data_IF_155130047786
#
_entry.id   IF_155130047786
#
_cell.length_a   1.000
_cell.length_b   1.000
_cell.length_c   1.000
_cell.angle_alpha   90.00
_cell.angle_beta   90.00
_cell.angle_gamma   90.00
#
_symmetry.space_group_name_H-M   'P 1'
#
loop_
_entity.id
_entity.type
_entity.pdbx_description
1 polymer ?
#
# COMPACT_ATOMS: atom_id res chain seq x y z
N UNK A 1 -2.45 0.52 -43.79
CA UNK A 1 -1.63 0.79 -42.83
C UNK A 1 -2.99 1.61 -41.91
N UNK A 2 -3.15 2.88 -42.13
CA UNK A 2 -3.81 4.39 -41.79
C UNK A 2 -4.92 3.64 -40.83
N UNK A 3 -5.45 2.69 -42.06
CA UNK A 3 -7.01 2.40 -40.94
C UNK A 3 -6.54 1.83 -39.82
N UNK A 4 -5.75 1.09 -39.87
CA UNK A 4 -5.73 -0.19 -38.30
C UNK A 4 -5.18 1.18 -37.72
N UNK A 5 -4.23 2.10 -37.47
CA UNK A 5 -3.63 3.02 -36.60
C UNK A 5 -5.12 4.13 -35.92
N UNK A 6 -5.72 4.41 -37.09
CA UNK A 6 -7.42 5.01 -36.24
C UNK A 6 -7.71 4.12 -35.68
N UNK A 7 -8.22 3.13 -35.87
CA UNK A 7 -8.68 2.13 -34.68
C UNK A 7 -8.19 1.93 -33.65
N UNK A 8 -6.80 1.37 -33.75
CA UNK A 8 -5.73 1.33 -32.44
C UNK A 8 -6.13 2.72 -31.75
N UNK A 9 -5.86 3.83 -31.97
CA UNK A 9 -6.39 5.14 -31.22
C UNK A 9 -7.25 5.09 -30.71
N UNK A 10 -8.45 4.69 -31.17
CA UNK A 10 -9.85 5.16 -30.84
C UNK A 10 -9.85 3.82 -29.74
N UNK A 11 -9.65 2.99 -29.62
CA UNK A 11 -9.36 2.09 -28.29
C UNK A 11 -8.23 2.21 -27.64
N UNK A 12 -7.03 3.14 -27.70
CA UNK A 12 -6.83 3.63 -26.85
C UNK A 12 -7.42 4.68 -26.00
N UNK A 13 -7.75 5.47 -26.84
CA UNK A 13 -8.69 6.28 -26.49
C UNK A 13 -9.95 5.81 -24.98
N UNK A 14 -10.49 5.18 -25.70
CA UNK A 14 -11.70 4.13 -25.03
C UNK A 14 -11.34 3.47 -23.89
N UNK A 15 -9.83 3.21 -23.72
CA UNK A 15 -9.27 2.50 -22.65
C UNK A 15 -8.52 3.35 -21.51
N UNK A 16 -8.23 4.58 -21.94
CA UNK A 16 -8.00 5.61 -20.97
C UNK A 16 -8.62 6.36 -20.28
N UNK A 17 -10.08 6.26 -21.35
CA UNK A 17 -11.29 6.75 -20.32
C UNK A 17 -11.95 6.18 -19.46
N UNK A 18 -11.98 4.38 -19.54
CA UNK A 18 -12.03 3.45 -18.30
C UNK A 18 -10.97 3.56 -17.59
N UNK A 19 -9.63 3.55 -17.87
CA UNK A 19 -8.31 3.99 -16.22
C UNK A 19 -8.03 4.99 -17.37
N UNK A 20 -7.89 5.80 -16.30
CA UNK A 20 -7.15 7.27 -16.55
C UNK A 20 -5.56 7.38 -16.25
N UNK A 21 -4.64 7.39 -16.97
CA UNK A 21 -2.94 7.60 -16.47
C UNK A 21 -3.40 7.72 -14.89
N UNK A 22 -1.97 7.33 -14.38
CA UNK A 22 -2.15 7.61 -12.69
C UNK A 22 -2.26 8.91 -12.34
N UNK A 23 -2.66 9.45 -11.81
CA UNK A 23 -2.36 11.21 -11.28
C UNK A 23 -2.22 10.63 -9.54
N UNK A 24 -2.10 12.09 -8.84
CA UNK A 24 -1.65 11.81 -7.68
C UNK A 24 -2.11 11.19 -6.97
N UNK A 25 -3.37 11.13 -6.95
CA UNK A 25 -4.63 10.67 -6.19
C UNK A 25 -5.55 9.06 -6.43
N UNK A 26 -4.82 8.53 -7.49
CA UNK A 26 -4.96 7.44 -8.09
C UNK A 26 -4.47 5.92 -7.04
N UNK A 27 -3.33 6.53 -6.49
CA UNK A 27 -2.87 5.56 -5.36
C UNK A 27 -4.28 5.50 -4.07
N UNK A 28 -4.83 6.57 -3.68
CA UNK A 28 -5.81 7.08 -2.73
C UNK A 28 -7.54 7.20 -3.15
N UNK A 29 -7.58 6.65 -4.10
CA UNK A 29 -9.19 6.68 -4.50
C UNK A 29 -9.31 5.25 -4.59
N UNK A 30 -10.98 4.93 -4.41
CA UNK A 30 -11.63 4.07 -4.73
C UNK A 30 -12.88 3.91 -5.25
N UNK A 31 -13.47 2.93 -6.07
CA UNK A 31 -14.41 3.61 -6.93
C UNK A 31 -15.70 2.89 -5.81
N UNK A 32 -16.79 3.49 -6.35
CA UNK A 32 -17.68 3.55 -5.17
C UNK A 32 -19.13 2.60 -5.81
N UNK A 33 -19.60 2.18 -5.43
CA UNK A 33 -20.85 1.12 -5.47
C UNK A 33 -21.84 1.23 -5.04
N UNK A 34 -23.30 1.27 -6.04
CA UNK A 34 -24.58 1.91 -5.21
C UNK A 34 -24.41 0.57 -4.13
N UNK A 35 -25.23 1.27 -2.86
CA UNK A 35 -25.45 0.37 -2.04
C UNK A 35 -24.48 0.12 -1.05
N UNK A 36 -23.21 0.21 -1.53
CA UNK A 36 -21.62 -0.62 -1.24
C UNK A 36 -20.97 0.69 -0.19
N UNK A 37 -21.43 1.86 -0.38
CA UNK A 37 -20.55 2.73 0.40
C UNK A 37 -20.00 2.39 1.24
N UNK A 38 -20.35 2.01 2.42
CA UNK A 38 -19.47 1.73 4.04
C UNK A 38 -18.71 0.41 3.39
N UNK A 39 -18.74 -0.45 2.28
CA UNK A 39 -17.44 -1.39 1.99
C UNK A 39 -16.52 -0.23 0.98
N UNK A 40 -17.16 0.68 0.33
CA UNK A 40 -15.54 1.44 0.03
C UNK A 40 -15.15 2.65 0.68
N UNK A 41 -15.82 2.71 1.86
CA UNK A 41 -15.30 3.57 2.81
C UNK A 41 -13.44 2.52 3.47
N UNK A 42 -13.81 1.57 3.99
CA UNK A 42 -13.25 0.30 4.56
C UNK A 42 -12.08 0.27 3.38
N UNK A 43 -12.60 -0.06 1.78
CA UNK A 43 -11.62 0.22 1.10
C UNK A 43 -10.29 1.22 1.27
N UNK A 44 -10.98 2.29 1.09
CA UNK A 44 -10.39 3.49 1.31
C UNK A 44 -9.25 3.69 2.49
N UNK A 45 -9.25 3.41 3.86
CA UNK A 45 -9.03 2.94 4.86
C UNK A 45 -8.18 2.28 4.84
N UNK A 46 -8.10 0.80 3.84
CA UNK A 46 -7.19 -0.11 4.38
C UNK A 46 -5.90 0.40 3.28
N UNK A 47 -6.53 1.03 2.13
CA UNK A 47 -5.69 1.88 0.71
C UNK A 47 -4.33 2.66 1.90
N UNK A 48 -5.27 3.29 2.35
CA UNK A 48 -4.50 4.71 3.20
C UNK A 48 -3.61 3.95 4.88
N UNK A 49 -3.95 3.03 5.41
CA UNK A 49 -3.46 2.46 6.10
C UNK A 49 -1.98 1.60 5.49
N UNK A 50 -2.26 0.90 4.17
CA UNK A 50 -1.27 -0.02 3.50
C UNK A 50 0.18 1.49 3.49
N UNK A 51 -0.54 2.36 2.58
CA UNK A 51 0.15 3.26 2.07
C UNK A 51 0.99 4.27 3.15
N UNK A 52 0.71 3.88 4.03
CA UNK A 52 0.79 4.91 5.65
C UNK A 52 0.91 6.30 5.49
N UNK A 53 -0.39 6.84 4.95
CA UNK A 53 -0.64 8.54 4.64
C UNK A 53 -0.51 8.88 6.05
N UNK A 54 -1.41 8.74 6.88
CA UNK A 54 -1.96 8.87 8.29
C UNK A 54 -0.66 9.07 9.13
N UNK A 55 -0.01 8.07 8.88
CA UNK A 55 1.53 7.99 9.86
C UNK A 55 2.60 9.19 9.36
N UNK A 56 2.61 9.14 7.84
CA UNK A 56 3.72 10.32 7.17
C UNK A 56 2.79 11.24 7.95
N UNK A 57 1.80 11.86 7.72
CA UNK A 57 1.18 13.01 8.13
C UNK A 57 0.86 13.49 9.08
N UNK A 58 0.80 12.55 10.34
CA UNK A 58 1.49 12.92 11.71
C UNK A 58 3.19 13.20 12.29
N UNK A 59 4.22 12.06 11.04
CA UNK A 59 5.62 12.47 11.14
C UNK A 59 5.95 13.64 10.72
N UNK A 60 5.14 14.31 9.38
CA UNK A 60 5.11 15.65 9.02
C UNK A 60 4.76 16.66 9.41
N UNK A 61 4.26 16.98 10.49
CA UNK A 61 3.26 17.94 10.91
C UNK A 61 4.37 18.53 11.59
N UNK A 62 5.70 18.43 12.18
CA UNK A 62 6.94 18.98 12.77
C UNK A 62 7.56 18.55 12.25
N UNK A 63 9.32 19.62 12.34
CA UNK A 63 10.30 19.63 11.31
C UNK A 63 11.33 18.45 12.55
N UNK A 64 11.39 17.20 11.83
CA UNK A 64 12.42 16.07 12.78
C UNK A 64 13.67 16.34 12.07
N UNK A 65 14.94 16.70 13.05
CA UNK A 65 16.32 16.73 12.68
C UNK A 65 16.67 15.71 12.21
N UNK A 66 17.79 15.95 11.24
CA UNK A 66 18.12 14.76 10.27
C UNK A 66 18.88 13.61 10.98
N UNK A 67 19.27 13.84 12.48
CA UNK A 67 20.24 12.99 13.21
C UNK A 67 19.10 12.15 13.71
N UNK A 68 17.95 12.77 14.47
CA UNK A 68 16.84 11.99 14.76
C UNK A 68 15.71 11.32 13.76
N UNK A 69 15.61 11.61 12.68
CA UNK A 69 15.55 10.84 11.80
C UNK A 69 16.26 9.69 11.57
N UNK A 70 17.14 9.21 11.07
CA UNK A 70 18.48 8.43 11.21
C UNK A 70 18.31 7.83 12.13
N UNK A 71 18.30 7.87 13.56
CA UNK A 71 18.35 7.28 14.81
C UNK A 71 17.02 6.50 14.94
N UNK A 72 15.77 7.39 14.35
CA UNK A 72 14.49 6.42 14.69
C UNK A 72 14.38 5.41 13.42
N UNK A 73 14.67 5.71 12.22
CA UNK A 73 14.88 4.92 10.97
C UNK A 73 15.65 3.88 11.38
N UNK A 74 17.11 3.71 12.01
CA UNK A 74 17.78 2.37 12.38
C UNK A 74 16.81 1.61 13.68
N UNK A 75 16.48 2.36 14.66
CA UNK A 75 15.58 1.42 15.55
C UNK A 75 14.38 1.00 15.31
N UNK A 76 13.61 1.52 14.34
CA UNK A 76 12.52 0.86 13.49
C UNK A 76 12.81 -0.46 12.84
N UNK A 77 13.51 -0.66 12.17
CA UNK A 77 14.28 -1.17 11.37
C UNK A 77 14.71 -2.77 11.90
N UNK A 78 15.87 -2.19 13.36
CA UNK A 78 15.74 -3.22 13.98
C UNK A 78 14.87 -3.93 14.69
N UNK A 79 13.53 -3.38 15.37
CA UNK A 79 12.52 -3.69 15.85
C UNK A 79 11.59 -4.57 14.46
N UNK A 80 11.34 -4.18 13.35
CA UNK A 80 10.83 -4.48 12.11
C UNK A 80 11.56 -6.28 11.71
N UNK A 81 13.26 -6.55 12.11
CA UNK A 81 13.55 -7.44 11.77
C UNK A 81 13.95 -8.06 12.83
N UNK A 82 14.29 -7.88 14.32
CA UNK A 82 14.02 -8.93 15.60
C UNK A 82 12.58 -9.31 15.39
N UNK A 83 11.20 -8.59 15.35
CA UNK A 83 10.13 -9.07 15.44
C UNK A 83 9.91 -10.13 14.05
N UNK A 84 10.14 -9.80 13.04
CA UNK A 84 10.66 -10.90 11.91
C UNK A 84 10.97 -12.69 12.34
N UNK A 85 12.32 -12.36 12.77
CA UNK A 85 13.25 -13.39 13.51
C UNK A 85 12.35 -14.49 14.50
N UNK A 86 12.04 -13.16 15.49
CA UNK A 86 10.99 -14.06 16.69
C UNK A 86 10.00 -15.15 16.13
N UNK A 87 9.51 -14.17 14.95
CA UNK A 87 7.71 -14.84 14.45
C UNK A 87 8.65 -16.15 13.32
N UNK A 88 9.60 -16.10 13.27
CA UNK A 88 9.96 -17.55 12.09
C UNK A 88 10.10 -18.89 13.07
N UNK A 89 10.86 -17.99 14.04
CA UNK A 89 11.66 -19.64 15.39
C UNK A 89 10.51 -19.71 16.44
N UNK A 90 9.01 -18.83 16.33
CA UNK A 90 8.09 -19.31 16.73
C UNK A 90 6.98 -20.23 15.91
N UNK A 91 7.48 -19.86 15.01
CA UNK A 91 6.36 -20.35 13.75
C UNK A 91 6.89 -21.90 13.34
N UNK A 92 8.91 -22.13 13.06
CA UNK A 92 9.36 -23.76 13.70
C UNK A 92 8.70 -23.83 14.57
N UNK A 93 9.08 -23.40 15.98
CA UNK A 93 8.64 -24.56 17.17
C UNK A 93 7.23 -24.89 17.31
N UNK A 94 6.32 -23.94 16.73
CA UNK A 94 4.66 -24.13 16.63
C UNK A 94 4.72 -25.76 15.90
N UNK A 95 5.54 -25.93 14.64
CA UNK A 95 5.35 -26.68 13.71
C UNK A 95 6.04 -27.92 13.68
N UNK A 96 6.78 -27.92 14.69
CA UNK A 96 8.00 -29.22 15.88
C UNK A 96 6.84 -29.78 16.60
N UNK A 97 6.05 -28.95 17.48
CA UNK A 97 5.21 -29.60 18.50
C UNK A 97 4.16 -29.91 17.55
N UNK A 98 3.35 -29.24 16.42
CA UNK A 98 2.24 -29.88 15.98
C UNK A 98 2.84 -31.26 14.75
N UNK A 99 3.71 -31.48 14.49
CA UNK A 99 4.20 -33.03 14.37
C UNK A 99 4.70 -34.02 15.56
N UNK A 100 4.13 -34.08 16.79
CA UNK A 100 4.33 -35.27 18.36
C UNK A 100 5.68 -34.67 18.75
N UNK A 101 6.28 -34.42 18.48
CA UNK A 101 7.40 -33.54 19.71
C UNK A 101 6.74 -33.21 20.56
#
# INVERSE_FOLDING_TARGET
>A
MDAMWKEQSKNALSEAERQPPAHAYSGRSVRVHPGRVGEAIRNLDLTLARNRVRYYLRLQQRHEKRGEKLRRLKSERWRKQFANEVRKKVQLVTKIRSRGA
#
